data_IF_346550086708
#
_entry.id   IF_346550086708
#
_cell.length_a   1.000
_cell.length_b   1.000
_cell.length_c   1.000
_cell.angle_alpha   90.00
_cell.angle_beta   90.00
_cell.angle_gamma   90.00
#
_symmetry.space_group_name_H-M   'P 1'
#
loop_
_entity.id
_entity.type
_entity.pdbx_description
1 polymer ?
#
# COMPACT_ATOMS: atom_id res chain seq x y z
N UNK A 1 -23.93 -4.25 -26.81
CA UNK A 1 -22.48 -4.00 -26.57
C UNK A 1 -22.97 -3.47 -25.06
N UNK A 2 -22.49 -3.83 -23.70
CA UNK A 2 -22.77 -3.58 -22.79
C UNK A 2 -21.37 -2.72 -22.13
N UNK A 3 -21.60 -1.18 -22.17
CA UNK A 3 -20.90 -0.44 -21.80
C UNK A 3 -20.79 -0.36 -20.31
N UNK A 4 -20.11 -0.96 -19.88
CA UNK A 4 -19.79 -0.89 -18.09
C UNK A 4 -19.19 0.17 -17.88
N UNK A 5 -20.17 1.37 -17.20
CA UNK A 5 -19.61 2.45 -16.34
C UNK A 5 -18.89 2.02 -15.09
N UNK A 6 -18.03 2.50 -14.94
CA UNK A 6 -17.40 2.26 -14.17
C UNK A 6 -18.34 3.39 -13.17
N UNK A 7 -18.61 3.46 -11.76
CA UNK A 7 -18.95 3.84 -11.08
C UNK A 7 -18.25 4.95 -10.35
N UNK A 8 -18.71 5.81 -10.76
CA UNK A 8 -17.79 7.36 -10.46
C UNK A 8 -17.16 6.98 -9.26
N UNK A 9 -15.80 7.01 -9.17
CA UNK A 9 -15.04 6.69 -7.96
C UNK A 9 -15.50 7.64 -6.81
N UNK A 10 -16.63 7.60 -5.99
CA UNK A 10 -16.76 8.08 -4.57
C UNK A 10 -15.51 8.56 -4.05
N UNK A 11 -15.50 9.90 -4.18
CA UNK A 11 -14.52 10.81 -3.47
C UNK A 11 -14.18 10.18 -1.94
N UNK A 12 -13.19 9.84 -1.64
CA UNK A 12 -12.81 9.45 -0.13
C UNK A 12 -12.80 10.78 0.53
N UNK A 13 -11.91 11.74 0.19
CA UNK A 13 -11.74 12.94 0.55
C UNK A 13 -12.37 14.23 -0.39
N UNK A 14 -13.28 14.94 0.36
CA UNK A 14 -13.25 16.33 -0.22
C UNK A 14 -12.33 16.89 -0.81
N UNK A 15 -11.48 17.21 -0.47
CA UNK A 15 -10.51 17.68 -1.10
C UNK A 15 -9.38 17.05 -2.09
N UNK A 16 -9.32 18.06 -3.21
CA UNK A 16 -8.60 17.26 -4.18
C UNK A 16 -6.94 17.59 -4.07
N UNK A 17 -6.35 17.77 -3.21
CA UNK A 17 -4.85 17.74 -2.83
C UNK A 17 -4.77 17.03 -1.48
N UNK A 18 -3.54 16.04 -0.87
CA UNK A 18 -3.46 14.81 -0.11
C UNK A 18 -2.18 14.80 0.34
N UNK A 19 -2.10 14.77 1.43
CA UNK A 19 -0.21 14.17 1.89
C UNK A 19 -0.44 12.68 1.73
N UNK A 20 0.43 12.16 1.06
CA UNK A 20 0.11 10.54 0.99
C UNK A 20 1.63 9.74 1.45
N UNK A 21 1.35 8.80 2.17
CA UNK A 21 2.58 8.02 3.04
C UNK A 21 2.24 6.10 2.34
N UNK A 22 3.45 5.68 2.24
CA UNK A 22 3.45 4.51 1.89
C UNK A 22 3.78 3.52 3.29
N UNK A 23 3.20 2.93 3.53
CA UNK A 23 3.53 1.53 4.41
C UNK A 23 3.70 0.00 4.05
N UNK A 24 4.83 -0.20 4.75
CA UNK A 24 5.87 -1.50 3.90
C UNK A 24 5.44 -2.52 4.94
N UNK A 25 5.52 -2.02 6.84
CA UNK A 25 6.19 -2.62 7.60
C UNK A 25 5.17 -2.11 8.82
N UNK A 26 4.22 -2.71 9.97
CA UNK A 26 3.70 -1.93 11.12
C UNK A 26 5.05 -1.40 11.77
N UNK A 27 5.94 -1.57 12.02
CA UNK A 27 7.09 -0.74 12.81
C UNK A 27 6.97 0.72 12.11
N UNK A 28 6.28 1.05 11.21
CA UNK A 28 6.10 2.64 11.32
C UNK A 28 4.82 3.43 11.63
N UNK A 29 3.95 2.52 12.31
CA UNK A 29 3.27 3.16 12.56
C UNK A 29 2.98 4.14 13.45
N UNK A 30 4.07 3.92 14.80
CA UNK A 30 4.62 5.32 15.43
C UNK A 30 4.93 6.65 14.42
N UNK A 31 5.89 6.11 13.99
CA UNK A 31 6.26 7.54 13.00
C UNK A 31 4.88 8.23 11.99
N UNK A 32 3.87 7.57 11.58
CA UNK A 32 2.86 7.98 11.13
C UNK A 32 1.45 8.37 11.54
N UNK A 33 1.60 8.33 12.72
CA UNK A 33 0.88 8.83 13.62
C UNK A 33 1.54 10.43 14.66
N UNK A 34 2.62 10.16 14.82
CA UNK A 34 3.83 11.43 14.78
C UNK A 34 3.05 12.00 13.94
N UNK A 35 2.92 12.02 12.61
CA UNK A 35 3.19 12.94 11.27
C UNK A 35 1.49 12.99 10.99
N UNK A 36 0.69 12.40 10.99
CA UNK A 36 -0.84 12.48 11.27
C UNK A 36 -0.99 13.78 12.38
N UNK A 37 -0.54 13.67 13.48
CA UNK A 37 -0.71 14.96 14.60
C UNK A 37 0.01 16.00 14.31
N UNK A 38 1.20 16.08 13.70
CA UNK A 38 2.13 17.22 13.46
C UNK A 38 1.35 17.91 12.20
N UNK A 39 0.56 17.31 11.78
CA UNK A 39 -0.02 17.78 10.22
C UNK A 39 -1.43 18.51 11.10
N UNK A 40 -2.09 17.83 12.00
CA UNK A 40 -2.79 18.22 12.80
C UNK A 40 -2.79 19.46 13.50
N UNK A 41 -1.59 20.14 14.09
CA UNK A 41 -1.14 20.72 14.94
C UNK A 41 -0.94 22.10 13.70
N UNK A 42 -0.52 21.64 12.78
CA UNK A 42 -0.36 22.66 11.85
C UNK A 42 -1.29 23.75 11.03
N UNK A 43 -2.50 22.82 11.61
CA UNK A 43 -4.04 22.77 10.98
C UNK A 43 -3.71 22.90 9.34
N UNK A 44 -2.92 21.48 9.07
CA UNK A 44 -2.94 21.33 7.31
C UNK A 44 -4.57 21.02 7.11
N UNK A 45 -4.63 21.86 6.03
CA UNK A 45 -5.79 21.41 5.05
C UNK A 45 -6.77 20.56 3.85
N UNK A 46 -4.97 19.38 4.33
CA UNK A 46 -5.31 18.54 3.26
C UNK A 46 -5.26 16.97 4.42
N UNK A 47 -6.10 16.20 3.83
CA UNK A 47 -6.39 14.92 4.41
C UNK A 47 -4.98 14.01 4.39
N UNK A 48 -4.21 13.57 5.56
CA UNK A 48 -3.23 12.62 5.37
C UNK A 48 -3.96 10.87 5.09
N UNK A 49 -3.51 10.89 3.73
CA UNK A 49 -3.90 9.15 3.51
C UNK A 49 -2.64 8.33 3.75
N UNK A 50 -2.92 7.29 4.50
CA UNK A 50 -2.04 5.93 4.41
C UNK A 50 -2.01 4.87 3.64
N UNK A 51 -1.52 4.58 2.57
CA UNK A 51 -1.65 3.48 2.05
C UNK A 51 -0.59 2.34 2.57
N UNK A 52 -1.11 1.31 2.81
CA UNK A 52 -0.60 -0.03 3.05
C UNK A 52 0.18 -1.03 2.18
N UNK A 53 0.86 -1.74 1.97
CA UNK A 53 0.98 -3.07 1.22
C UNK A 53 1.01 -4.06 2.19
N UNK A 54 0.05 -5.36 2.13
CA UNK A 54 0.36 -6.23 2.46
C UNK A 54 1.31 -6.87 1.87
N UNK A 55 2.66 -7.48 2.32
CA UNK A 55 3.66 -7.46 1.80
C UNK A 55 3.53 -8.43 0.80
N UNK A 56 4.88 -8.19 -0.10
CA UNK A 56 5.34 -8.72 -1.33
C UNK A 56 5.38 -10.19 -1.32
N UNK A 57 4.43 -10.98 -2.46
CA UNK A 57 4.92 -12.04 -2.34
C UNK A 57 6.47 -12.86 -2.51
N UNK A 58 6.86 -13.69 -1.69
CA UNK A 58 7.92 -14.09 -2.00
C UNK A 58 7.83 -14.75 -3.35
N UNK A 59 9.84 -14.69 -3.78
CA UNK A 59 10.64 -14.70 -4.95
C UNK A 59 9.89 -16.00 -5.87
N UNK A 60 8.88 -15.97 -7.21
CA UNK A 60 9.23 -17.14 -7.68
C UNK A 60 10.23 -17.89 -6.97
N UNK A 61 9.76 -18.85 -6.40
CA UNK A 61 10.60 -20.25 -6.28
C UNK A 61 11.44 -20.92 -7.44
N UNK A 62 12.81 -20.82 -7.56
CA UNK A 62 13.33 -21.43 -8.99
C UNK A 62 12.64 -23.33 -8.82
N UNK A 63 12.20 -23.47 -9.48
CA UNK A 63 11.84 -24.67 -9.96
C UNK A 63 12.62 -25.93 -9.70
N UNK A 64 12.20 -26.59 -8.64
CA UNK A 64 13.64 -27.56 -7.72
C UNK A 64 13.79 -28.19 -9.04
N UNK A 65 15.20 -27.94 -9.16
CA UNK A 65 16.07 -28.23 -10.39
C UNK A 65 16.97 -29.35 -9.66
N UNK A 66 16.51 -30.62 -9.51
CA UNK A 66 17.40 -32.09 -9.93
C UNK A 66 17.22 -32.67 -8.93
N UNK A 67 16.32 -33.20 -9.05
CA UNK A 67 16.51 -34.88 -8.65
C UNK A 67 17.63 -35.46 -9.65
N UNK A 68 19.03 -35.87 -9.37
CA UNK A 68 19.90 -37.03 -9.82
C UNK A 68 19.55 -37.84 -8.94
N UNK A 69 18.71 -38.77 -9.03
CA UNK A 69 18.88 -39.83 -8.89
C UNK A 69 18.98 -40.60 -10.64
N UNK A 70 20.13 -41.04 -10.89
CA UNK A 70 20.27 -42.49 -11.10
C UNK A 70 21.55 -43.06 -11.19
N UNK A 71 21.93 -44.07 -10.22
CA UNK A 71 22.19 -44.92 -10.37
C UNK A 71 23.65 -45.35 -11.36
N UNK A 72 24.34 -45.62 -10.16
CA UNK A 72 25.91 -46.73 -10.79
C UNK A 72 26.27 -47.22 -9.34
#
# INVERSE_FOLDING_TARGET
MASQTNPEPARLVDSKKVWTTLITNLSYLPGLLTLDSSLKAQKSAYPLLALYTPSLPPPPTPPSTRATSPKS
#
